data_IF_031147422081
#
_entry.id   IF_031147422081
#
_cell.length_a   1.000
_cell.length_b   1.000
_cell.length_c   1.000
_cell.angle_alpha   90.00
_cell.angle_beta   90.00
_cell.angle_gamma   90.00
#
_symmetry.space_group_name_H-M   'P 1'
#
loop_
_entity.id
_entity.type
_entity.pdbx_description
1 polymer ?
#
# COMPACT_ATOMS: atom_id res chain seq x y z
N UNK A 1 -8.06 -6.20 19.08
CA UNK A 1 -7.81 -6.65 18.11
C UNK A 1 -6.83 -7.65 17.53
N UNK A 2 -7.01 -8.55 17.32
CA UNK A 2 -5.44 -9.72 17.73
C UNK A 2 -5.58 -10.46 16.14
N UNK A 3 -6.52 -10.87 15.29
CA UNK A 3 -5.89 -11.37 14.19
C UNK A 3 -6.13 -10.53 12.68
N UNK A 4 -4.47 -10.37 12.43
CA UNK A 4 -4.02 -9.79 11.05
C UNK A 4 -4.81 -10.08 10.01
N UNK A 5 -5.83 -10.38 9.68
CA UNK A 5 -6.90 -10.31 8.24
C UNK A 5 -7.56 -9.44 8.76
N UNK A 6 -8.64 -9.48 9.63
CA UNK A 6 -9.48 -8.67 10.84
C UNK A 6 -9.22 -7.29 10.43
N UNK A 7 -7.30 -7.16 10.84
CA UNK A 7 -7.02 -6.33 11.01
C UNK A 7 -6.63 -5.01 9.66
N UNK A 8 -6.35 -5.91 8.51
CA UNK A 8 -6.78 -5.50 7.00
C UNK A 8 -7.84 -5.32 6.63
N UNK A 9 -8.79 -6.07 6.97
CA UNK A 9 -10.12 -5.58 6.54
C UNK A 9 -10.90 -4.37 7.49
N UNK A 10 -10.78 -4.47 8.43
CA UNK A 10 -11.02 -2.99 8.91
C UNK A 10 -10.34 -1.77 8.81
N UNK A 11 -8.98 -1.71 8.25
CA UNK A 11 -8.40 -0.71 7.79
C UNK A 11 -8.51 -0.54 6.40
N UNK A 12 -8.94 -1.80 5.51
CA UNK A 12 -9.63 -1.44 4.09
C UNK A 12 -10.94 -0.85 3.81
N UNK A 13 -11.60 -1.03 4.93
CA UNK A 13 -13.33 -0.86 5.00
C UNK A 13 -13.33 0.81 5.51
N UNK A 14 -12.55 0.89 6.25
CA UNK A 14 -12.16 2.59 6.59
C UNK A 14 -11.74 3.18 5.64
N UNK A 15 -10.84 2.88 4.96
CA UNK A 15 -10.86 3.79 3.85
C UNK A 15 -11.60 3.61 2.81
N UNK A 16 -12.25 2.92 2.37
CA UNK A 16 -13.18 3.30 1.12
C UNK A 16 -13.96 3.73 1.73
N UNK A 17 -14.47 3.87 3.33
CA UNK A 17 -15.76 4.91 3.45
C UNK A 17 -15.01 6.47 3.44
N UNK A 18 -14.33 6.74 3.87
CA UNK A 18 -13.30 7.80 3.89
C UNK A 18 -13.19 8.25 2.34
N UNK A 19 -12.51 7.39 1.95
CA UNK A 19 -12.43 8.26 0.57
C UNK A 19 -13.79 8.04 -0.37
N UNK A 20 -14.83 7.37 -0.09
CA UNK A 20 -15.95 8.25 -0.66
C UNK A 20 -16.47 9.26 -0.02
N UNK A 21 -16.10 9.15 0.92
CA UNK A 21 -16.85 10.43 1.78
C UNK A 21 -15.86 11.93 1.22
N UNK A 22 -14.74 11.60 1.03
CA UNK A 22 -14.17 12.92 0.41
C UNK A 22 -14.01 12.92 -1.10
N UNK A 23 -14.43 11.98 -2.25
CA UNK A 23 -14.75 11.77 -3.92
C UNK A 23 -15.98 12.88 -3.55
N UNK A 24 -17.10 12.58 -3.06
CA UNK A 24 -18.00 13.27 -3.00
C UNK A 24 -18.18 15.32 -3.03
N UNK A 25 -17.40 15.46 -2.47
CA UNK A 25 -16.83 16.45 -2.34
C UNK A 25 -16.41 17.27 -3.57
N UNK A 26 -15.83 16.71 -4.00
CA UNK A 26 -15.11 16.66 -5.59
C UNK A 26 -15.70 17.20 -6.86
N UNK A 27 -16.94 17.05 -6.70
CA UNK A 27 -18.39 16.24 -7.54
C UNK A 27 -18.41 15.34 -7.95
N UNK A 28 -18.65 15.63 -9.73
CA UNK A 28 -18.97 14.37 -10.27
C UNK A 28 -16.95 13.78 -10.85
N UNK A 29 -16.54 12.74 -10.25
CA UNK A 29 -15.69 12.27 -10.87
C UNK A 29 -15.73 11.09 -11.74
N UNK A 30 -15.56 11.08 -12.74
CA UNK A 30 -15.50 9.96 -13.95
C UNK A 30 -14.58 8.89 -14.07
N UNK A 31 -13.14 9.43 -13.71
CA UNK A 31 -12.49 8.36 -13.54
C UNK A 31 -11.78 8.02 -12.50
N UNK A 32 -10.93 6.67 -12.20
CA UNK A 32 -10.24 6.37 -11.07
C UNK A 32 -9.16 6.02 -11.42
N UNK A 33 -7.77 6.93 -11.26
CA UNK A 33 -6.37 6.44 -11.39
C UNK A 33 -5.68 5.61 -10.62
N UNK A 34 -5.33 4.40 -10.99
CA UNK A 34 -4.67 3.55 -9.64
C UNK A 34 -3.17 3.19 -10.36
N UNK A 35 -2.11 2.98 -9.68
CA UNK A 35 -1.05 3.00 -9.74
C UNK A 35 -0.88 1.39 -10.31
N UNK A 36 -1.96 0.55 -10.47
CA UNK A 36 -1.56 -0.98 -10.85
C UNK A 36 -0.43 -1.30 -11.83
N UNK A 37 0.43 -1.93 -11.24
CA UNK A 37 1.85 -2.33 -12.35
C UNK A 37 1.80 -4.10 -12.85
N UNK A 38 2.07 -4.55 -13.16
CA UNK A 38 2.40 -5.54 -14.51
C UNK A 38 2.24 -6.92 -13.19
N UNK A 39 3.03 -6.94 -11.65
CA UNK A 39 3.00 -7.80 -11.06
C UNK A 39 1.48 -7.90 -10.86
N UNK A 40 0.76 -6.98 -10.09
CA UNK A 40 -0.59 -6.60 -9.66
C UNK A 40 -1.46 -7.37 -10.09
N UNK A 41 -1.57 -6.79 -11.80
CA UNK A 41 -1.83 -7.65 -12.81
C UNK A 41 -2.04 -9.27 -12.85
N UNK A 42 -0.43 -9.90 -12.76
CA UNK A 42 -0.56 -11.45 -12.55
C UNK A 42 -1.04 -11.85 -11.40
N UNK A 43 -0.78 -11.55 -10.42
CA UNK A 43 -1.75 -11.95 -8.78
C UNK A 43 -2.93 -11.76 -9.35
N UNK A 44 -3.14 -10.86 -9.09
CA UNK A 44 -5.07 -11.05 -9.48
C UNK A 44 -5.50 -11.93 -10.46
N UNK A 45 -5.22 -12.59 -12.01
CA UNK A 45 -5.70 -13.19 -12.89
C UNK A 45 -5.18 -14.71 -11.94
N UNK A 46 -3.97 -15.02 -11.39
CA UNK A 46 -3.06 -16.38 -10.34
C UNK A 46 -4.32 -16.54 -9.71
N UNK A 47 -5.23 -15.80 -8.88
CA UNK A 47 -6.22 -16.09 -8.27
C UNK A 47 -7.47 -16.59 -8.50
N UNK A 48 -7.67 -16.70 -10.23
CA UNK A 48 -8.80 -16.93 -11.17
C UNK A 48 -8.59 -18.52 -11.35
N UNK A 49 -7.65 -18.78 -10.96
CA UNK A 49 -7.24 -20.20 -11.76
C UNK A 49 -7.24 -21.67 -10.66
N UNK A 50 -7.84 -21.13 -9.30
CA UNK A 50 -8.08 -21.90 -8.32
C UNK A 50 -7.30 -21.96 -6.89
N UNK A 51 -6.93 -20.28 -6.40
CA UNK A 51 -6.44 -19.89 -5.00
C UNK A 51 -7.77 -19.20 -4.41
N UNK A 52 -8.18 -19.82 -3.88
CA UNK A 52 -9.71 -19.64 -3.08
C UNK A 52 -8.94 -18.81 -1.58
N UNK A 53 -9.54 -17.44 -1.99
CA UNK A 53 -9.21 -16.35 -0.74
C UNK A 53 -8.03 -16.25 -0.09
N UNK A 54 -7.25 -16.08 -0.78
CA UNK A 54 -5.92 -14.95 -0.30
C UNK A 54 -5.99 -13.70 -0.74
N UNK A 55 -5.79 -12.62 0.38
CA UNK A 55 -5.71 -11.31 0.06
C UNK A 55 -6.97 -10.54 -0.44
N UNK A 56 -8.02 -10.10 0.46
CA UNK A 56 -9.38 -9.73 0.60
C UNK A 56 -8.97 -8.14 -0.04
N UNK A 57 -7.67 -7.72 -0.24
CA UNK A 57 -7.48 -6.28 -0.52
C UNK A 57 -6.53 -6.22 -1.63
N UNK A 58 -7.13 -6.69 -3.11
CA UNK A 58 -6.01 -6.15 -4.11
C UNK A 58 -5.79 -5.03 -4.49
N UNK A 59 -5.05 -3.96 -4.76
CA UNK A 59 -5.32 -2.79 -5.08
C UNK A 59 -5.86 -2.50 -5.83
N UNK A 60 -6.96 -3.59 -6.92
CA UNK A 60 -7.22 -3.75 -8.17
C UNK A 60 -9.03 -3.74 -8.35
N UNK A 61 -9.52 -4.35 -7.24
CA UNK A 61 -10.70 -4.99 -7.28
C UNK A 61 -11.79 -4.40 -5.73
N UNK A 62 -11.43 -3.26 -4.80
CA UNK A 62 -11.84 -2.69 -3.23
C UNK A 62 -12.78 -1.76 -3.82
N UNK A 63 -13.27 -1.26 -4.73
CA UNK A 63 -14.35 -0.05 -5.11
C UNK A 63 -15.87 -0.48 -4.71
N UNK A 64 -16.69 -0.23 -3.66
CA UNK A 64 -18.11 -0.73 -3.95
C UNK A 64 -18.31 -0.63 -5.10
N UNK A 65 -19.40 -1.43 -5.58
CA UNK A 65 -19.90 -1.95 -7.05
C UNK A 65 -21.01 -0.48 -6.99
N UNK A 66 -21.45 -0.01 -5.98
CA UNK A 66 -21.85 1.80 -5.94
C UNK A 66 -20.73 2.57 -6.21
N UNK A 67 -19.08 2.82 -6.50
CA UNK A 67 -18.43 3.85 -7.25
C UNK A 67 -18.73 3.95 -9.00
N UNK A 68 -19.66 4.49 -9.05
CA UNK A 68 -20.01 4.75 -10.54
C UNK A 68 -18.29 5.43 -11.26
N UNK A 69 -17.16 5.00 -10.71
CA UNK A 69 -16.08 5.38 -11.42
C UNK A 69 -15.39 4.67 -12.31
N UNK A 70 -14.81 5.08 -13.40
CA UNK A 70 -14.15 4.03 -14.48
C UNK A 70 -12.46 4.08 -14.36
N UNK A 71 -12.24 2.84 -13.76
CA UNK A 71 -10.86 2.57 -13.75
C UNK A 71 -9.60 3.21 -15.19
N UNK A 72 -8.76 3.69 -14.70
CA UNK A 72 -7.72 4.00 -15.67
C UNK A 72 -6.36 4.01 -14.90
N UNK A 73 -5.53 2.60 -15.21
CA UNK A 73 -4.68 2.40 -14.58
C UNK A 73 -3.21 2.58 -15.93
N UNK A 74 -2.88 3.55 -15.81
CA UNK A 74 -1.28 3.47 -17.05
C UNK A 74 0.13 3.23 -16.80
N UNK A 75 0.00 2.34 -15.68
CA UNK A 75 1.35 1.69 -15.83
C UNK A 75 0.94 0.49 -15.65
N UNK A 76 0.22 -0.27 -15.94
CA UNK A 76 -0.71 -1.77 -16.01
C UNK A 76 0.08 -2.88 -16.77
N UNK A 77 1.41 -2.55 -17.81
CA UNK A 77 2.22 -3.14 -18.36
C UNK A 77 3.63 -3.32 -17.96
N UNK A 78 3.77 -2.01 -16.75
CA UNK A 78 5.13 -1.69 -16.43
C UNK A 78 5.64 -2.62 -15.43
N UNK A 79 6.90 -3.57 -15.17
CA UNK A 79 7.15 -3.73 -13.97
C UNK A 79 7.84 -2.49 -13.12
N UNK A 80 8.22 -3.01 -11.56
CA UNK A 80 8.59 -1.65 -10.87
C UNK A 80 9.76 -1.05 -11.07
N UNK A 81 10.74 -1.70 -11.55
CA UNK A 81 12.16 -1.09 -12.07
C UNK A 81 11.52 -0.37 -12.83
N UNK A 82 10.58 -0.38 -14.02
CA UNK A 82 10.63 0.40 -14.87
C UNK A 82 9.38 1.52 -14.71
N UNK A 83 9.02 1.61 -13.47
CA UNK A 83 7.83 2.04 -12.96
C UNK A 83 8.69 3.73 -12.22
N UNK A 84 10.01 2.77 -12.20
CA UNK A 84 11.05 3.44 -10.90
C UNK A 84 12.03 4.51 -11.95
N UNK A 85 11.95 4.50 -13.48
CA UNK A 85 12.90 4.78 -14.31
C UNK A 85 11.89 5.84 -14.91
N UNK A 86 10.66 5.84 -15.08
CA UNK A 86 9.60 6.68 -15.47
C UNK A 86 9.18 7.90 -14.24
N UNK A 87 9.67 7.31 -12.89
CA UNK A 87 9.35 8.02 -11.92
C UNK A 87 10.74 9.72 -11.57
N UNK A 88 11.74 8.95 -12.42
CA UNK A 88 13.31 9.73 -12.28
C UNK A 88 12.86 10.68 -13.57
N UNK A 89 12.70 9.93 -14.58
CA UNK A 89 12.41 10.66 -15.61
C UNK A 89 11.04 12.31 -15.74
N UNK A 90 10.16 11.36 -14.80
CA UNK A 90 9.15 12.88 -14.72
C UNK A 90 9.61 14.05 -13.64
N UNK A 91 11.16 13.22 -13.00
CA UNK A 91 11.84 14.44 -12.46
C UNK A 91 11.30 14.26 -10.93
N UNK A 92 10.60 13.03 -10.12
CA UNK A 92 10.43 12.62 -9.04
C UNK A 92 11.47 12.69 -7.93
N UNK A 93 11.83 13.23 -6.58
CA UNK A 93 13.26 12.76 -5.82
C UNK A 93 13.48 11.34 -5.89
N UNK A 94 14.97 10.89 -6.20
CA UNK A 94 15.24 9.81 -5.85
C UNK A 94 15.20 8.70 -4.37
N UNK A 95 14.63 9.83 -3.33
CA UNK A 95 14.85 9.29 -1.93
C UNK A 95 12.76 8.80 -2.28
N UNK A 96 12.14 9.52 -2.94
CA UNK A 96 10.57 9.10 -3.11
C UNK A 96 10.40 7.59 -4.05
N UNK A 97 11.36 7.62 -5.27
CA UNK A 97 11.20 6.46 -6.16
C UNK A 97 11.54 5.04 -5.32
N UNK A 98 12.59 5.68 -5.00
CA UNK A 98 13.58 4.27 -4.13
C UNK A 98 13.27 4.04 -2.70
N UNK A 99 11.82 5.22 -1.90
CA UNK A 99 11.62 4.04 -0.34
C UNK A 99 11.17 2.68 -1.06
N UNK A 100 11.14 2.00 0.27
CA UNK A 100 11.03 1.16 0.72
C UNK A 100 9.59 0.72 0.40
N UNK A 101 9.10 -0.42 0.22
CA UNK A 101 7.75 -0.46 -0.04
C UNK A 101 6.78 -0.28 1.68
N UNK A 102 5.32 0.26 1.69
CA UNK A 102 5.12 0.81 3.48
C UNK A 102 3.80 -0.46 2.93
N UNK A 103 2.86 -0.99 3.89
CA UNK A 103 1.46 -1.90 3.50
C UNK A 103 0.67 -0.89 3.65
N UNK A 104 -0.85 -1.51 2.98
CA UNK A 104 -1.60 -0.54 2.94
C UNK A 104 -2.25 -0.31 4.42
N UNK A 105 -2.40 -1.76 5.24
CA UNK A 105 -2.80 -1.55 6.78
C UNK A 105 -1.78 -1.15 7.12
N UNK A 106 -0.65 -0.73 6.84
CA UNK A 106 0.33 0.07 7.83
C UNK A 106 0.68 -0.50 9.04
N UNK A 107 1.05 -0.34 10.13
CA UNK A 107 1.61 -0.66 11.38
C UNK A 107 0.58 -1.71 12.02
N UNK A 108 -0.55 -1.50 11.65
CA UNK A 108 -1.82 -2.61 12.56
C UNK A 108 -0.83 -4.16 11.92
N UNK A 109 -0.47 -4.24 10.87
CA UNK A 109 -0.10 -5.48 10.91
C UNK A 109 0.99 -5.90 11.00
N UNK A 110 2.03 -4.94 11.59
CA UNK A 110 3.55 -4.81 12.15
C UNK A 110 3.32 -5.16 13.66
N UNK A 111 2.11 -5.33 14.31
CA UNK A 111 1.67 -5.45 15.67
C UNK A 111 1.36 -6.69 15.83
N UNK A 112 2.46 -7.31 16.28
CA UNK A 112 1.87 -8.93 17.32
C UNK A 112 1.13 -8.78 18.29
N UNK A 113 -0.30 -8.71 18.22
CA UNK A 113 -1.63 -8.48 19.00
C UNK A 113 -2.33 -7.69 18.66
N UNK A 114 -2.60 -6.70 19.98
CA UNK A 114 -3.57 -5.91 20.09
C UNK A 114 -2.94 -4.13 19.67
N UNK A 115 -3.66 -3.86 18.64
CA UNK A 115 -3.14 -2.40 18.44
C UNK A 115 -4.18 -1.54 19.18
N UNK A 116 -2.92 -0.88 19.86
CA UNK A 116 -3.40 0.15 20.85
C UNK A 116 -2.86 1.57 20.66
N UNK A 117 -3.10 3.04 20.82
CA UNK A 117 -2.36 3.79 20.60
C UNK A 117 -0.82 4.33 21.06
N UNK A 118 -0.69 3.75 22.63
CA UNK A 118 0.63 3.41 23.23
C UNK A 118 1.35 2.17 22.31
N UNK A 119 1.08 1.42 21.64
CA UNK A 119 1.80 0.33 20.90
C UNK A 119 2.15 0.94 19.53
N UNK A 120 1.00 1.69 19.04
CA UNK A 120 1.77 2.28 17.88
C UNK A 120 2.55 3.05 17.99
N UNK A 121 2.44 4.05 19.27
CA UNK A 121 3.32 5.48 19.53
C UNK A 121 5.09 4.68 19.46
N UNK A 122 5.28 3.51 20.50
CA UNK A 122 6.26 2.99 20.74
C UNK A 122 7.14 1.99 18.84
N UNK A 123 5.93 1.66 18.52
CA UNK A 123 6.34 1.01 16.91
C UNK A 123 7.06 2.66 16.31
N UNK A 124 6.39 3.32 16.45
CA UNK A 124 6.32 4.66 15.18
C UNK A 124 8.16 5.18 15.58
N UNK A 125 8.31 5.19 16.86
CA UNK A 125 9.27 5.40 17.37
C UNK A 125 11.02 4.70 16.96
N UNK A 126 10.11 2.84 17.92
CA UNK A 126 11.62 1.81 16.99
C UNK A 126 11.44 1.94 15.76
N UNK A 127 10.70 2.21 14.67
CA UNK A 127 10.77 2.30 13.04
C UNK A 127 11.33 3.52 12.98
N UNK A 128 11.24 4.52 13.55
CA UNK A 128 12.03 5.94 12.75
C UNK A 128 13.48 5.56 13.45
N UNK A 129 14.04 5.32 14.54
CA UNK A 129 15.20 5.49 14.88
C UNK A 129 15.69 4.06 14.09
N UNK A 130 15.54 2.64 13.88
CA UNK A 130 15.96 1.86 12.88
C UNK A 130 16.29 2.71 11.41
N UNK A 131 15.14 3.02 10.69
CA UNK A 131 15.43 3.54 9.55
C UNK A 131 16.60 4.48 9.38
N UNK A 132 16.38 5.44 10.43
CA UNK A 132 17.30 6.37 10.92
C UNK A 132 19.08 5.86 10.80
N UNK A 133 19.06 5.11 11.76
CA UNK A 133 20.64 4.40 11.48
C UNK A 133 20.66 3.31 10.38
N UNK A 134 19.37 2.92 9.52
CA UNK A 134 19.94 2.26 8.10
C UNK A 134 20.46 3.25 7.12
N UNK A 135 20.32 4.94 7.35
CA UNK A 135 20.18 5.42 6.34
C UNK A 135 21.68 6.55 6.53
N UNK A 136 22.07 6.41 7.77
CA UNK A 136 23.49 6.96 8.37
C UNK A 136 24.73 6.03 7.85
N UNK A 137 23.90 4.94 7.94
CA UNK A 137 25.29 3.82 7.98
C UNK A 137 24.95 3.31 6.41
N UNK A 138 24.57 4.03 5.57
CA UNK A 138 24.45 3.58 3.79
C UNK A 138 23.83 2.17 3.50
N UNK A 139 23.10 1.78 4.69
CA UNK A 139 22.42 0.44 4.31
C UNK A 139 21.11 0.35 3.90
N UNK A 140 20.59 1.62 4.30
CA UNK A 140 18.98 1.78 3.36
C UNK A 140 18.72 1.08 2.20
N UNK A 141 19.87 1.82 1.30
CA UNK A 141 19.98 1.44 -0.09
C UNK A 141 19.83 -0.36 -0.31
N UNK A 142 20.32 -0.61 0.13
CA UNK A 142 21.42 -2.35 0.23
C UNK A 142 20.18 -3.31 0.36
N UNK A 143 18.97 -2.97 1.12
CA UNK A 143 17.79 -4.02 1.19
C UNK A 143 17.04 -3.37 0.63
N UNK A 144 16.02 -4.66 0.08
CA UNK A 144 15.01 -4.76 -0.06
C UNK A 144 13.82 -3.82 0.34
N UNK A 145 13.71 -4.28 1.85
CA UNK A 145 12.63 -3.30 2.48
C UNK A 145 12.97 -3.35 3.95
N UNK A 146 12.67 -2.51 5.06
CA UNK A 146 13.29 -3.04 6.47
C UNK A 146 12.25 -2.32 7.52
N UNK A 147 11.67 -2.56 8.34
CA UNK A 147 10.89 -2.05 9.47
C UNK A 147 10.84 -2.75 10.87
N UNK A 148 10.55 -1.97 11.39
CA UNK A 148 9.92 -2.80 13.23
C UNK A 148 9.42 -3.40 13.18
N UNK A 149 8.62 -3.94 13.79
CA UNK A 149 7.66 -5.53 14.39
C UNK A 149 7.50 -4.82 15.99
N UNK A 150 6.45 -4.73 16.40
CA UNK A 150 6.73 -4.71 17.85
C UNK A 150 5.44 -5.99 18.29
#
# INVERSE_FOLDING_TARGET
MFDPEEKRKRVGEMFIRIFEEEAKKYGECRWLAQGTIYSDVIESSAASYGAQIIKSHHNVGGLPSRMNLKLLEPLRYLFKDEVRKLGLLLGLPKSWVYRHPFPGAGLAIRVLGEVTENVLEKLRIADAIFIEELKKNNFYEKVSQAFAVF
#
